data_IF_232235296744
#
_entry.id   IF_232235296744
#
_cell.length_a   1.000
_cell.length_b   1.000
_cell.length_c   1.000
_cell.angle_alpha   90.00
_cell.angle_beta   90.00
_cell.angle_gamma   90.00
#
_symmetry.space_group_name_H-M   'P 1'
#
loop_
_entity.id
_entity.type
_entity.pdbx_description
1 polymer ?
#
# COMPACT_ATOMS: atom_id res chain seq x y z
N UNK A 1 -82.99 -4.88 17.28
CA UNK A 1 -81.94 -4.67 16.70
C UNK A 1 -80.84 -5.70 17.09
N UNK A 2 -80.73 -6.90 15.99
CA UNK A 2 -80.15 -7.84 15.06
C UNK A 2 -79.15 -6.89 14.49
N UNK A 3 -78.03 -7.33 14.27
CA UNK A 3 -77.78 -9.10 14.38
C UNK A 3 -76.20 -8.83 14.06
N UNK A 4 -75.07 -10.03 14.37
CA UNK A 4 -74.59 -11.08 13.43
C UNK A 4 -73.33 -10.48 12.61
N UNK A 5 -72.45 -10.51 12.29
CA UNK A 5 -71.68 -12.19 12.70
C UNK A 5 -69.96 -11.58 12.08
N UNK A 6 -69.28 -12.38 12.75
CA UNK A 6 -67.98 -12.74 11.87
C UNK A 6 -68.24 -13.00 10.65
N UNK A 7 -67.61 -13.08 9.69
CA UNK A 7 -67.28 -14.05 8.82
C UNK A 7 -65.57 -13.83 8.23
N UNK A 8 -65.24 -15.33 8.29
CA UNK A 8 -63.97 -15.87 8.77
C UNK A 8 -63.20 -16.36 7.48
N UNK A 9 -61.68 -16.17 7.34
CA UNK A 9 -60.76 -16.86 5.98
C UNK A 9 -60.95 -16.81 4.69
N UNK A 10 -59.81 -16.29 4.23
CA UNK A 10 -58.65 -17.74 4.41
C UNK A 10 -57.09 -16.96 4.02
N UNK A 11 -56.25 -17.65 4.91
CA UNK A 11 -54.73 -17.64 4.22
C UNK A 11 -54.61 -19.06 3.42
N UNK A 12 -54.61 -18.61 2.34
CA UNK A 12 -53.97 -18.77 0.89
C UNK A 12 -54.25 -18.07 -0.37
N UNK A 13 -53.00 -17.97 -1.10
CA UNK A 13 -53.27 -17.88 -2.60
C UNK A 13 -53.59 -15.91 -2.75
N UNK A 14 -52.54 -15.11 -2.71
CA UNK A 14 -52.04 -14.76 -4.31
C UNK A 14 -50.43 -14.81 -3.76
N UNK A 15 -49.68 -15.47 -3.82
CA UNK A 15 -48.30 -15.58 -4.31
C UNK A 15 -47.80 -14.99 -5.38
N UNK A 16 -48.35 -13.84 -5.78
CA UNK A 16 -48.15 -12.87 -7.28
C UNK A 16 -48.01 -11.23 -6.69
N UNK A 17 -47.35 -11.03 -5.95
CA UNK A 17 -47.14 -9.31 -6.11
C UNK A 17 -45.36 -9.66 -5.31
N UNK A 18 -44.91 -10.73 -5.59
CA UNK A 18 -43.28 -10.39 -5.39
C UNK A 18 -42.97 -10.04 -6.85
N UNK A 19 -43.02 -9.13 -7.35
CA UNK A 19 -41.96 -8.33 -8.15
C UNK A 19 -42.63 -6.53 -8.05
N UNK A 20 -42.23 -5.92 -7.23
CA UNK A 20 -41.98 -4.42 -6.97
C UNK A 20 -41.30 -4.32 -6.00
N UNK A 21 -39.74 -4.96 -6.48
CA UNK A 21 -38.19 -5.03 -5.87
C UNK A 21 -38.20 -3.19 -5.80
N UNK A 22 -37.59 -2.80 -4.86
CA UNK A 22 -36.22 -2.74 -3.91
C UNK A 22 -35.79 -1.47 -5.18
N UNK A 23 -36.33 -0.18 -4.98
CA UNK A 23 -35.75 0.99 -5.03
C UNK A 23 -34.70 1.28 -4.33
N UNK A 24 -35.18 1.09 -2.82
CA UNK A 24 -34.32 1.61 -1.20
C UNK A 24 -33.36 0.30 -0.94
N UNK A 25 -32.98 -0.71 -1.69
CA UNK A 25 -31.82 -1.75 -1.36
C UNK A 25 -30.49 -1.35 -2.28
N UNK A 26 -31.14 -0.53 -2.95
CA UNK A 26 -29.41 -0.45 -4.21
C UNK A 26 -28.77 0.63 -4.21
N UNK A 27 -29.22 1.59 -2.85
CA UNK A 27 -28.82 2.43 -2.58
C UNK A 27 -27.33 1.61 -1.89
N UNK A 28 -27.41 0.63 -0.46
CA UNK A 28 -27.02 -0.22 0.29
C UNK A 28 -25.67 -1.05 -0.43
N UNK A 29 -25.55 -0.95 -1.66
CA UNK A 29 -24.75 -1.73 -2.50
C UNK A 29 -23.79 -1.28 -3.25
N UNK A 30 -23.62 -0.17 -2.92
CA UNK A 30 -22.46 0.65 -3.50
C UNK A 30 -21.61 1.12 -2.47
N UNK A 31 -20.87 0.01 -1.84
CA UNK A 31 -19.63 0.16 -1.57
C UNK A 31 -18.68 0.51 -2.50
N UNK A 32 -18.69 1.37 -3.18
CA UNK A 32 -17.63 2.00 -3.61
C UNK A 32 -16.32 2.10 -2.46
N UNK A 33 -15.80 1.45 -3.24
CA UNK A 33 -14.09 1.44 -2.65
C UNK A 33 -13.46 2.68 -2.08
N UNK A 34 -13.91 3.16 -1.54
CA UNK A 34 -13.37 4.26 -0.31
C UNK A 34 -12.09 3.74 -0.10
N UNK A 35 -11.06 3.18 -0.83
CA UNK A 35 -9.56 3.90 -0.91
C UNK A 35 -9.37 5.08 -0.40
N UNK A 36 -9.37 5.48 0.58
CA UNK A 36 -8.81 6.65 1.17
C UNK A 36 -8.12 6.39 1.80
N UNK A 37 -6.50 6.07 1.09
CA UNK A 37 -5.01 5.93 1.15
C UNK A 37 -4.67 7.46 1.93
N UNK A 38 -5.18 7.47 3.11
CA UNK A 38 -4.26 8.32 4.28
C UNK A 38 -3.29 8.06 4.66
N UNK A 39 -2.55 9.19 4.02
CA UNK A 39 -0.88 9.43 3.71
C UNK A 39 -0.24 9.14 2.81
N UNK A 40 -0.93 10.52 2.10
CA UNK A 40 -0.02 11.24 1.34
C UNK A 40 1.18 11.83 2.21
N UNK A 41 2.22 10.59 2.22
CA UNK A 41 3.66 10.95 2.35
C UNK A 41 3.90 12.10 1.33
N UNK A 42 3.64 13.39 1.29
CA UNK A 42 4.28 14.83 0.83
C UNK A 42 5.55 14.27 0.65
N UNK A 43 5.80 13.31 -0.87
CA UNK A 43 7.32 13.33 -1.45
C UNK A 43 7.23 14.91 -1.79
N UNK A 44 8.34 15.78 -0.80
CA UNK A 44 8.76 16.79 -0.81
C UNK A 44 9.94 16.64 -2.07
N UNK A 45 9.30 17.37 -3.12
CA UNK A 45 10.17 17.04 -4.63
C UNK A 45 11.41 17.70 -4.20
N UNK A 46 12.59 16.70 -4.09
CA UNK A 46 13.80 17.65 -4.14
C UNK A 46 14.02 18.70 -5.08
N UNK A 47 14.69 19.85 -4.39
CA UNK A 47 15.10 20.66 -5.19
C UNK A 47 16.00 21.13 -6.24
N UNK A 48 15.74 20.94 -7.41
CA UNK A 48 17.10 20.82 -8.44
C UNK A 48 18.01 21.59 -7.68
N UNK A 49 19.26 21.78 -6.56
CA UNK A 49 20.01 22.47 -6.07
C UNK A 49 21.40 22.29 -6.36
N UNK A 50 21.84 23.29 -7.16
CA UNK A 50 23.63 23.12 -7.16
C UNK A 50 24.12 22.03 -6.19
N UNK A 51 25.52 22.02 -6.22
CA UNK A 51 26.12 20.57 -5.47
C UNK A 51 26.41 21.38 -4.18
N UNK A 52 27.05 22.73 -4.14
CA UNK A 52 27.20 23.23 -2.85
C UNK A 52 25.81 23.42 -2.08
N UNK A 53 24.62 23.54 -2.26
CA UNK A 53 23.13 23.65 -1.77
C UNK A 53 22.72 22.30 -1.38
N UNK A 54 23.13 21.46 -2.30
CA UNK A 54 22.66 19.94 -1.77
C UNK A 54 23.12 19.79 -0.18
N UNK A 55 24.35 20.11 -0.28
CA UNK A 55 25.53 19.50 1.05
C UNK A 55 25.02 19.98 2.08
N UNK A 56 24.67 21.26 2.20
CA UNK A 56 23.73 22.39 3.12
C UNK A 56 22.43 21.57 3.21
N UNK A 57 21.96 21.40 2.41
CA UNK A 57 20.26 21.20 2.35
C UNK A 57 20.58 19.42 3.01
N UNK A 58 21.13 18.84 2.85
CA UNK A 58 21.32 17.36 3.28
C UNK A 58 21.92 16.98 4.83
N UNK A 59 22.60 17.97 4.79
CA UNK A 59 23.33 18.07 6.23
C UNK A 59 21.96 18.36 7.42
N UNK A 60 21.52 19.56 7.42
CA UNK A 60 20.15 19.67 8.04
C UNK A 60 18.86 18.86 8.08
N UNK A 61 18.72 17.97 7.00
CA UNK A 61 17.29 16.93 7.60
C UNK A 61 18.43 15.87 8.10
N UNK A 62 20.00 15.87 7.87
CA UNK A 62 20.04 14.32 8.91
C UNK A 62 20.61 15.16 10.45
N UNK A 63 20.81 16.34 10.44
CA UNK A 63 21.20 16.64 12.02
C UNK A 63 19.57 16.73 12.56
N UNK A 64 18.09 17.22 11.84
CA UNK A 64 17.07 17.06 12.45
C UNK A 64 16.65 15.55 12.76
N UNK A 65 17.50 14.75 11.70
CA UNK A 65 17.02 13.05 12.36
C UNK A 65 17.60 12.68 13.48
N UNK A 66 18.99 13.32 13.54
CA UNK A 66 19.87 13.18 15.20
C UNK A 66 19.22 13.39 16.00
N UNK A 67 18.88 14.45 16.01
CA UNK A 67 17.98 15.07 17.49
C UNK A 67 16.89 14.40 17.52
N UNK A 68 15.99 13.93 16.81
CA UNK A 68 14.88 13.42 16.90
C UNK A 68 14.93 11.83 17.46
N UNK A 69 16.20 10.73 16.62
CA UNK A 69 16.13 9.68 16.63
C UNK A 69 15.63 8.73 16.17
N UNK A 70 14.25 9.32 15.13
CA UNK A 70 13.06 8.67 14.83
C UNK A 70 13.13 8.84 13.68
N UNK A 71 12.98 7.92 12.42
CA UNK A 71 14.24 6.85 12.74
C UNK A 71 15.78 7.20 12.79
N UNK A 72 16.45 6.40 13.59
CA UNK A 72 18.56 6.90 13.64
C UNK A 72 18.57 6.72 12.39
N UNK A 73 19.72 7.75 11.97
CA UNK A 73 19.82 7.84 10.49
C UNK A 73 21.22 7.14 10.74
N UNK A 74 21.93 6.49 11.64
CA UNK A 74 23.00 5.97 11.66
C UNK A 74 22.69 4.64 12.51
N UNK A 75 22.36 3.35 12.31
CA UNK A 75 21.77 2.55 13.10
C UNK A 75 23.41 1.27 13.08
N UNK A 76 23.45 0.85 14.02
CA UNK A 76 25.06 0.22 14.61
C UNK A 76 25.16 -1.34 13.95
N UNK A 77 24.09 -1.75 14.32
CA UNK A 77 23.88 -3.18 13.40
C UNK A 77 22.73 -3.25 12.71
N UNK A 78 22.47 -3.93 11.51
CA UNK A 78 21.96 -4.20 10.35
C UNK A 78 22.05 -5.80 10.11
N UNK A 79 20.93 -6.79 9.91
CA UNK A 79 21.43 -8.28 10.05
C UNK A 79 21.40 -8.31 8.45
N UNK A 80 21.82 -8.72 7.75
CA UNK A 80 22.21 -8.74 6.04
C UNK A 80 21.99 -10.56 6.19
N UNK A 81 21.17 -11.02 5.44
CA UNK A 81 20.67 -12.11 5.41
C UNK A 81 21.36 -12.78 4.18
N UNK A 82 21.72 -12.58 2.90
CA UNK A 82 22.41 -12.64 1.95
C UNK A 82 22.85 -11.29 1.12
N UNK A 83 24.25 -11.87 0.35
CA UNK A 83 24.40 -10.57 -0.31
C UNK A 83 24.02 -10.55 -1.73
N UNK A 84 24.41 -9.62 -2.47
CA UNK A 84 23.61 -9.08 -3.55
C UNK A 84 23.88 -10.35 -4.58
N UNK A 85 25.07 -10.66 -4.84
CA UNK A 85 25.27 -11.51 -5.64
C UNK A 85 25.08 -13.03 -5.49
N UNK A 86 25.02 -13.40 -4.39
CA UNK A 86 24.11 -14.54 -4.01
C UNK A 86 22.83 -14.85 -3.92
N UNK A 87 21.74 -13.19 -3.71
CA UNK A 87 20.69 -12.97 -4.08
C UNK A 87 20.32 -13.36 -5.42
N UNK A 88 21.09 -13.11 -6.55
CA UNK A 88 21.22 -13.09 -7.83
C UNK A 88 21.13 -14.07 -8.51
N UNK A 89 22.06 -15.19 -7.91
CA UNK A 89 22.53 -16.73 -8.03
C UNK A 89 20.87 -17.61 -7.69
N UNK A 90 20.98 -17.15 -6.21
CA UNK A 90 19.55 -18.00 -6.05
C UNK A 90 18.07 -17.52 -7.37
N UNK A 91 17.63 -16.06 -7.38
CA UNK A 91 16.91 -15.80 -8.23
C UNK A 91 16.80 -16.22 -9.29
N UNK A 92 17.92 -16.46 -9.87
CA UNK A 92 18.24 -16.30 -11.77
C UNK A 92 17.24 -17.63 -12.16
N UNK A 93 16.01 -18.45 -11.47
CA UNK A 93 15.15 -19.58 -12.48
C UNK A 93 14.04 -18.53 -12.41
N UNK A 94 13.91 -17.34 -11.99
CA UNK A 94 12.74 -16.96 -11.81
C UNK A 94 11.72 -16.27 -12.99
N UNK A 95 10.39 -16.61 -13.51
CA UNK A 95 10.20 -16.30 -14.60
C UNK A 95 9.67 -14.35 -14.41
N UNK A 96 9.11 -14.15 -15.59
CA UNK A 96 8.84 -12.88 -15.74
C UNK A 96 7.53 -12.67 -14.98
N UNK A 97 7.15 -12.12 -14.07
CA UNK A 97 5.94 -11.76 -13.72
C UNK A 97 5.47 -12.55 -12.04
N UNK A 98 6.45 -13.71 -12.30
CA UNK A 98 6.18 -14.60 -11.07
C UNK A 98 7.37 -14.08 -9.63
N UNK A 99 6.67 -13.48 -8.58
CA UNK A 99 7.10 -13.45 -7.06
C UNK A 99 6.63 -14.05 -6.19
N UNK A 100 7.95 -14.12 -5.40
CA UNK A 100 8.38 -15.00 -4.26
C UNK A 100 7.77 -14.86 -2.89
N UNK A 101 6.81 -14.71 -2.58
CA UNK A 101 6.11 -13.99 -1.12
C UNK A 101 6.46 -14.75 -0.17
N UNK A 102 7.03 -15.96 0.13
CA UNK A 102 6.94 -16.34 1.25
C UNK A 102 8.70 -17.09 1.92
N UNK A 103 9.41 -16.20 1.29
CA UNK A 103 10.77 -15.72 1.53
C UNK A 103 11.02 -14.31 2.16
N UNK A 104 11.30 -13.99 3.28
CA UNK A 104 11.92 -12.78 3.21
C UNK A 104 13.21 -12.71 3.60
N UNK A 105 14.21 -11.96 2.62
CA UNK A 105 15.51 -11.73 2.94
C UNK A 105 15.55 -9.96 2.80
N UNK A 106 16.54 -9.88 3.76
CA UNK A 106 17.41 -8.93 4.19
C UNK A 106 18.48 -8.82 3.60
N UNK A 107 18.77 -7.46 2.19
CA UNK A 107 19.68 -7.10 2.08
C UNK A 107 19.91 -5.74 2.00
N UNK A 108 21.73 -5.39 2.10
CA UNK A 108 22.53 -4.32 1.99
C UNK A 108 23.24 -3.94 0.95
N UNK A 109 23.33 -2.48 0.21
CA UNK A 109 23.94 -1.66 -0.38
C UNK A 109 23.71 -0.43 -0.38
N UNK A 110 24.63 -0.03 -1.61
CA UNK A 110 24.48 1.63 -1.81
C UNK A 110 23.62 1.77 -3.50
N UNK A 111 22.68 2.62 -2.92
CA UNK A 111 21.66 3.50 -3.72
C UNK A 111 22.50 4.04 -4.80
N UNK A 112 22.39 3.78 -6.57
CA UNK A 112 23.12 4.92 -7.72
C UNK A 112 21.92 5.03 -7.95
N UNK A 113 20.84 5.05 -8.35
CA UNK A 113 19.91 5.66 -9.30
C UNK A 113 18.22 4.99 -8.32
N UNK A 114 17.41 6.63 -8.30
CA UNK A 114 16.09 6.47 -7.86
C UNK A 114 15.37 6.73 -9.29
N UNK A 115 14.32 5.64 -9.34
CA UNK A 115 13.39 6.61 -10.47
C UNK A 115 12.01 6.02 -10.22
N UNK A 116 10.86 7.28 -10.38
CA UNK A 116 9.64 6.74 -9.99
C UNK A 116 9.22 6.65 -10.78
N UNK A 117 7.98 5.43 -10.99
CA UNK A 117 7.02 5.17 -11.98
C UNK A 117 5.50 5.28 -10.98
N UNK A 118 4.68 6.24 -11.81
CA UNK A 118 3.67 6.91 -11.00
C UNK A 118 4.11 7.80 -9.56
N UNK A 119 2.80 7.33 -8.79
CA UNK A 119 2.95 8.23 -7.35
C UNK A 119 3.16 7.41 -6.66
N UNK A 120 3.06 5.99 -6.78
CA UNK A 120 3.00 4.73 -5.97
C UNK A 120 4.13 4.00 -6.10
N UNK A 121 4.77 3.87 -7.44
CA UNK A 121 6.04 3.15 -7.24
C UNK A 121 7.17 3.86 -7.05
N UNK A 122 8.54 3.08 -6.73
CA UNK A 122 9.52 3.89 -6.62
C UNK A 122 10.59 2.62 -7.33
N UNK A 123 11.46 2.57 -8.47
CA UNK A 123 12.51 1.82 -8.62
C UNK A 123 13.70 2.42 -8.04
N UNK A 124 14.49 1.73 -7.04
CA UNK A 124 15.94 1.87 -6.59
C UNK A 124 16.87 0.97 -7.34
N UNK A 125 18.21 1.01 -7.86
CA UNK A 125 18.96 0.79 -8.37
C UNK A 125 20.24 0.58 -6.84
N UNK A 126 20.56 -0.74 -6.48
CA UNK A 126 21.39 -0.82 -5.81
C UNK A 126 22.50 -1.32 -5.96
N UNK A 127 24.06 -1.18 -5.85
CA UNK A 127 25.13 -1.97 -5.89
C UNK A 127 25.54 -2.27 -4.57
N UNK A 128 26.29 -3.60 -4.81
CA UNK A 128 27.12 -3.89 -3.18
C UNK A 128 28.03 -2.62 -3.39
N UNK A 129 28.58 -2.33 -2.04
CA UNK A 129 29.61 -1.75 -1.32
C UNK A 129 30.91 -2.47 -1.74
N UNK A 130 31.44 -2.76 -2.61
CA UNK A 130 33.00 -3.04 -3.05
C UNK A 130 34.18 -3.19 -1.75
N UNK A 131 33.99 -4.26 -1.12
CA UNK A 131 34.86 -4.46 -0.48
C UNK A 131 36.43 -4.04 -0.95
#
# INVERSE_FOLDING_TARGET
MFALRQFRLPLCSIRSLILAQNKNALRLLQVQTRNKSTGSLKKQKEPDLEQSQYFNYRSKIIDELRHTKDPNPYPHKFNVDVTISQFIQKNSHIKAGQVNTEEIVRIAGRIHNQRSYGAVNVMTNIRNVTS
#
